data_IF_543833445531
#
_entry.id   IF_543833445531
#
_cell.length_a   1.000
_cell.length_b   1.000
_cell.length_c   1.000
_cell.angle_alpha   90.00
_cell.angle_beta   90.00
_cell.angle_gamma   90.00
#
_symmetry.space_group_name_H-M   'P 1'
#
loop_
_entity.id
_entity.type
_entity.pdbx_description
1 polymer ?
#
# COMPACT_ATOMS: atom_id res chain seq x y z
N UNK A 1 5.25 13.86 23.78
CA UNK A 1 4.98 14.87 23.29
C UNK A 1 5.28 15.95 24.31
N UNK A 2 6.66 16.24 24.71
CA UNK A 2 6.76 16.47 25.96
C UNK A 2 7.48 18.19 25.93
N UNK A 3 7.59 18.25 24.87
CA UNK A 3 8.25 19.84 25.00
C UNK A 3 7.21 20.44 24.11
N UNK A 4 6.95 21.51 24.75
CA UNK A 4 6.36 22.79 24.37
C UNK A 4 6.59 23.28 22.50
N UNK A 5 7.69 22.93 22.18
CA UNK A 5 8.81 23.71 21.22
C UNK A 5 7.93 22.46 20.05
N UNK A 6 8.20 21.12 20.42
CA UNK A 6 7.45 20.40 19.41
C UNK A 6 6.37 20.65 19.06
N UNK A 7 5.58 21.02 19.92
CA UNK A 7 3.71 21.14 19.97
C UNK A 7 3.74 22.25 19.07
N UNK A 8 4.14 23.48 19.21
CA UNK A 8 4.72 24.96 18.39
C UNK A 8 5.19 24.52 17.27
N UNK A 9 5.86 23.45 16.62
CA UNK A 9 6.47 23.42 15.56
C UNK A 9 5.16 22.88 14.81
N UNK A 10 4.30 21.60 14.91
CA UNK A 10 3.11 20.67 14.68
C UNK A 10 2.40 22.00 14.20
N UNK A 11 2.08 22.91 15.11
CA UNK A 11 0.99 23.94 15.54
C UNK A 11 0.97 24.61 14.15
N UNK A 12 2.85 25.11 13.95
CA UNK A 12 3.23 25.89 12.88
C UNK A 12 3.03 25.16 11.28
N UNK A 13 2.97 23.82 11.37
CA UNK A 13 2.99 23.19 10.09
C UNK A 13 1.38 22.70 9.56
N UNK A 14 0.45 23.04 10.91
CA UNK A 14 -1.10 22.70 10.46
C UNK A 14 -1.64 24.21 9.97
N UNK A 15 -0.82 25.51 10.65
CA UNK A 15 -1.42 26.74 10.03
C UNK A 15 -0.61 26.92 8.88
N UNK A 16 0.31 26.25 8.02
CA UNK A 16 0.69 26.38 6.99
C UNK A 16 0.06 25.36 5.85
N UNK A 17 -0.93 24.97 5.98
CA UNK A 17 -1.71 23.94 5.52
C UNK A 17 -1.62 21.94 5.43
N UNK A 18 -0.03 21.99 6.25
CA UNK A 18 0.10 20.30 6.73
C UNK A 18 -0.92 19.66 7.27
N UNK A 19 -0.26 18.48 7.16
CA UNK A 19 -1.72 17.51 7.72
C UNK A 19 -1.23 16.72 8.99
N UNK A 20 -1.32 16.76 9.64
CA UNK A 20 -1.12 15.64 11.09
C UNK A 20 -1.57 14.12 10.65
N UNK A 21 -0.50 13.06 10.41
CA UNK A 21 -0.81 12.25 10.71
C UNK A 21 -0.29 11.22 11.86
N UNK A 22 -1.45 10.44 12.56
CA UNK A 22 -1.30 9.32 13.90
C UNK A 22 0.17 8.27 13.32
N UNK A 23 1.55 8.23 13.64
CA UNK A 23 2.40 7.16 13.21
C UNK A 23 2.47 6.42 14.68
N UNK A 24 1.61 5.87 15.37
CA UNK A 24 1.59 5.19 16.56
C UNK A 24 1.59 5.29 17.99
N UNK A 25 1.98 5.16 18.89
CA UNK A 25 1.86 5.77 20.26
C UNK A 25 3.18 6.13 20.79
N UNK A 26 4.28 5.26 20.73
CA UNK A 26 5.45 5.29 20.92
C UNK A 26 6.28 4.70 20.00
N UNK A 27 5.82 3.78 18.92
CA UNK A 27 6.27 3.34 17.99
C UNK A 27 7.75 2.28 18.24
N UNK A 28 7.33 1.93 19.37
CA UNK A 28 8.08 0.81 19.81
C UNK A 28 7.75 -0.44 20.38
N UNK A 29 7.76 -1.85 20.50
CA UNK A 29 7.49 -3.08 20.99
C UNK A 29 8.61 -3.19 22.41
N UNK A 30 10.17 -3.89 21.84
CA UNK A 30 10.71 -3.87 22.82
C UNK A 30 12.16 -3.33 22.42
N UNK A 31 12.32 -2.36 20.98
CA UNK A 31 13.36 -1.76 20.86
C UNK A 31 13.28 0.02 21.88
N UNK A 32 13.69 0.19 20.43
CA UNK A 32 13.63 1.75 20.59
C UNK A 32 12.79 2.53 20.51
N UNK A 33 11.99 3.96 20.99
CA UNK A 33 11.16 4.66 20.57
C UNK A 33 11.36 5.24 19.20
N UNK A 34 10.15 5.26 18.41
CA UNK A 34 10.43 6.10 16.96
C UNK A 34 11.27 5.10 15.87
N UNK A 35 12.11 4.24 16.65
CA UNK A 35 12.49 3.07 15.48
C UNK A 35 11.79 2.09 15.25
N UNK A 36 11.19 1.32 16.29
CA UNK A 36 11.14 -0.04 16.34
C UNK A 36 9.82 -0.29 16.15
N UNK A 37 8.89 -1.70 15.42
CA UNK A 37 8.14 -1.88 15.27
C UNK A 37 6.64 -1.66 16.63
N UNK A 38 5.45 -1.16 16.43
CA UNK A 38 4.65 -1.08 17.59
C UNK A 38 3.81 -2.52 17.88
N UNK A 39 3.32 -2.99 16.95
CA UNK A 39 2.19 -4.09 16.76
C UNK A 39 2.67 -5.08 16.40
N UNK A 40 4.25 -5.39 15.79
CA UNK A 40 4.77 -6.73 15.10
C UNK A 40 5.71 -6.81 16.22
N UNK A 41 6.68 -7.85 16.29
CA UNK A 41 7.72 -8.68 16.84
C UNK A 41 8.29 -9.29 15.32
N UNK A 42 9.32 -8.03 14.70
CA UNK A 42 10.09 -8.35 13.84
C UNK A 42 10.86 -9.52 13.85
N UNK A 43 11.56 -10.08 15.27
CA UNK A 43 12.88 -11.12 15.19
C UNK A 43 12.25 -12.64 15.37
N UNK A 44 10.35 -12.39 15.60
CA UNK A 44 9.37 -13.84 15.50
C UNK A 44 8.71 -13.97 14.21
N UNK A 45 8.73 -12.71 13.42
CA UNK A 45 7.80 -12.40 12.48
C UNK A 45 6.00 -12.88 12.41
N UNK A 46 5.70 -12.39 13.41
CA UNK A 46 4.93 -12.29 13.94
C UNK A 46 3.79 -11.45 14.84
N UNK A 47 2.58 -10.99 15.32
CA UNK A 47 2.05 -9.86 15.89
C UNK A 47 2.68 -10.04 17.12
N UNK A 48 2.52 -9.13 18.27
CA UNK A 48 3.47 -8.81 19.55
C UNK A 48 2.78 -9.71 20.49
N UNK A 49 3.36 -10.18 21.73
CA UNK A 49 2.78 -10.94 22.54
C UNK A 49 1.34 -10.30 23.24
N UNK A 50 1.25 -9.12 23.10
CA UNK A 50 0.18 -8.85 23.09
C UNK A 50 -0.86 -8.60 22.51
N UNK A 51 -0.89 -8.72 21.62
CA UNK A 51 -1.72 -8.44 20.08
C UNK A 51 -3.35 -9.02 20.70
N UNK A 52 -4.19 -7.85 20.51
CA UNK A 52 -5.41 -7.95 21.24
C UNK A 52 -6.10 -6.78 20.79
N UNK A 53 -7.90 -6.81 20.51
CA UNK A 53 -8.36 -5.67 20.31
C UNK A 53 -8.11 -4.51 21.35
N UNK A 54 -8.43 -4.98 23.08
CA UNK A 54 -7.85 -4.16 23.81
C UNK A 54 -6.60 -3.61 23.58
N UNK A 55 -5.63 -4.10 23.32
CA UNK A 55 -4.25 -3.71 23.23
C UNK A 55 -3.98 -2.13 21.99
N UNK A 56 -4.34 -2.85 20.82
CA UNK A 56 -4.30 -1.94 20.15
C UNK A 56 -5.42 -0.79 20.20
N UNK A 57 -6.66 -0.59 20.89
CA UNK A 57 -7.34 0.87 20.65
C UNK A 57 -6.98 0.83 21.98
N UNK A 58 -6.29 0.83 23.30
CA UNK A 58 -5.76 1.39 24.22
C UNK A 58 -4.43 2.33 23.59
N UNK A 59 -3.58 1.79 22.89
CA UNK A 59 -2.68 2.59 22.29
C UNK A 59 -2.70 3.75 21.51
N UNK A 60 -3.93 3.12 20.73
CA UNK A 60 -4.22 4.45 19.24
C UNK A 60 -4.74 5.43 20.84
N UNK A 61 -5.71 4.97 21.34
CA UNK A 61 -6.75 6.09 22.22
C UNK A 61 -5.92 7.25 22.96
N UNK A 62 -4.05 6.09 24.10
CA UNK A 62 -3.66 6.73 24.49
C UNK A 62 -3.16 8.11 23.66
N UNK A 63 -2.82 7.89 22.31
CA UNK A 63 -1.79 8.30 21.38
C UNK A 63 -2.65 9.92 20.69
N UNK A 64 -3.88 9.60 20.17
CA UNK A 64 -5.29 10.90 20.34
C UNK A 64 -5.20 11.28 21.61
N UNK A 65 -5.53 10.73 23.09
CA UNK A 65 -5.09 11.68 24.46
C UNK A 65 -4.41 12.78 24.35
N UNK A 66 -2.61 12.12 24.26
CA UNK A 66 -1.74 13.18 23.80
C UNK A 66 -1.66 14.37 22.69
N UNK A 67 -2.35 13.83 21.71
CA UNK A 67 -2.75 14.85 20.76
C UNK A 67 -3.75 15.98 21.10
N UNK A 68 -5.05 15.57 21.39
CA UNK A 68 -5.64 16.02 22.41
C UNK A 68 -5.48 17.07 23.49
N UNK A 69 -4.49 16.84 24.47
CA UNK A 69 -4.24 17.38 25.60
C UNK A 69 -3.33 18.75 24.90
N UNK A 70 -2.47 18.51 23.75
CA UNK A 70 -1.79 19.45 22.80
C UNK A 70 -2.68 20.67 22.16
N UNK A 71 -4.08 20.17 22.15
CA UNK A 71 -4.84 20.86 21.45
C UNK A 71 -5.02 20.59 20.08
N UNK A 72 -4.57 19.64 19.65
CA UNK A 72 -3.95 19.11 18.09
C UNK A 72 -5.28 17.53 17.85
N UNK A 73 -5.30 17.22 16.89
CA UNK A 73 -6.36 16.44 16.50
C UNK A 73 -5.95 15.66 14.87
N UNK A 74 -6.13 14.43 15.03
CA UNK A 74 -6.01 14.24 13.10
C UNK A 74 -7.03 12.79 12.98
N UNK A 75 -7.61 12.29 12.04
CA UNK A 75 -8.34 11.01 11.48
C UNK A 75 -7.39 10.56 10.47
N UNK A 76 -6.23 10.41 10.11
CA UNK A 76 -5.58 9.76 9.51
C UNK A 76 -4.40 8.64 10.27
N UNK A 77 -4.38 7.39 10.22
CA UNK A 77 -3.29 6.95 11.01
C UNK A 77 -2.49 6.24 10.02
N UNK A 78 -1.39 6.19 10.30
CA UNK A 78 0.09 5.22 9.29
C UNK A 78 0.44 4.15 10.55
N UNK A 79 0.41 2.89 10.04
CA UNK A 79 0.40 1.72 11.20
C UNK A 79 2.91 1.74 11.34
N UNK A 80 3.57 1.93 12.48
CA UNK A 80 4.46 1.92 12.28
C UNK A 80 5.21 0.83 11.74
N UNK A 81 6.06 0.95 10.83
CA UNK A 81 6.52 0.26 9.80
C UNK A 81 5.48 -0.52 8.80
N UNK A 82 4.45 0.11 8.96
CA UNK A 82 3.04 -1.02 7.99
C UNK A 82 3.07 -2.10 8.36
N UNK A 83 3.19 -2.08 9.69
CA UNK A 83 2.95 -4.25 10.08
C UNK A 83 2.25 -4.14 11.08
N UNK A 84 1.35 -4.69 11.28
CA UNK A 84 0.27 -4.90 12.44
C UNK A 84 -0.18 -6.50 12.05
N UNK A 85 -1.21 -6.70 12.91
CA UNK A 85 -2.24 -7.92 13.05
C UNK A 85 -3.33 -7.38 11.96
N UNK A 86 -4.12 -8.35 11.27
CA UNK A 86 -5.41 -8.51 11.01
C UNK A 86 -6.15 -8.07 12.06
N UNK A 87 -6.45 -8.20 13.25
CA UNK A 87 -7.13 -7.59 14.13
C UNK A 87 -6.62 -6.03 14.63
N UNK A 88 -5.58 -5.98 14.47
CA UNK A 88 -4.81 -4.62 14.36
C UNK A 88 -5.77 -3.67 13.57
N UNK A 89 -5.86 -3.77 12.57
CA UNK A 89 -6.22 -3.23 11.44
C UNK A 89 -7.64 -2.90 11.20
N UNK A 90 -8.75 -3.98 11.78
CA UNK A 90 -10.01 -4.03 12.07
C UNK A 90 -9.95 -2.72 13.21
N UNK A 91 -9.11 -2.67 14.60
CA UNK A 91 -9.43 -1.33 14.96
C UNK A 91 -9.19 -0.08 14.63
N UNK A 92 -7.94 -0.19 14.12
CA UNK A 92 -7.55 1.00 13.20
C UNK A 92 -8.73 1.70 12.41
N UNK A 93 -9.29 1.16 11.18
CA UNK A 93 -10.22 0.91 10.25
C UNK A 93 -11.20 1.38 11.10
N UNK A 94 -11.76 0.86 12.21
CA UNK A 94 -13.15 1.85 12.80
C UNK A 94 -12.25 2.96 13.61
N UNK A 95 -11.63 3.27 13.89
CA UNK A 95 -11.59 4.41 14.56
C UNK A 95 -10.82 5.51 13.73
N UNK A 96 -10.17 5.53 12.70
CA UNK A 96 -9.47 6.49 11.50
C UNK A 96 -10.23 6.16 10.49
N UNK A 97 -10.70 7.40 9.55
CA UNK A 97 -11.71 7.39 8.55
C UNK A 97 -10.74 7.32 7.45
N UNK A 98 -9.49 7.83 7.49
CA UNK A 98 -8.24 7.20 6.26
C UNK A 98 -6.77 6.58 7.23
N UNK A 99 -6.70 5.71 6.19
CA UNK A 99 -5.40 5.20 6.36
C UNK A 99 -4.21 4.97 5.42
N UNK A 100 -3.74 5.58 6.01
CA UNK A 100 -2.05 6.24 4.99
C UNK A 100 -0.93 4.84 5.50
N UNK A 101 -1.24 3.97 4.39
CA UNK A 101 -0.28 2.43 5.04
C UNK A 101 -0.55 1.71 3.68
N UNK A 102 0.35 0.75 3.18
CA UNK A 102 0.69 0.15 1.99
C UNK A 102 0.68 -1.73 2.74
N UNK A 103 0.63 -1.83 4.52
CA UNK A 103 0.83 -2.94 4.90
C UNK A 103 -0.75 -4.26 4.70
N UNK A 104 -1.80 -3.51 4.33
CA UNK A 104 -2.65 -3.89 4.13
C UNK A 104 -2.71 -4.73 2.51
N UNK A 105 -1.39 -4.66 1.86
CA UNK A 105 -1.41 -5.63 0.57
C UNK A 105 -2.07 -5.05 -0.39
N UNK A 106 -2.63 -3.88 -0.55
CA UNK A 106 -3.22 -2.68 -1.59
C UNK A 106 -2.42 -1.80 -1.82
N UNK A 107 -1.84 -2.25 -2.83
CA UNK A 107 -1.13 -0.97 -3.07
C UNK A 107 -0.79 -0.70 -4.43
N UNK A 108 -1.97 0.72 -4.52
CA UNK A 108 -2.54 1.15 -5.99
C UNK A 108 -2.40 2.73 -6.55
N UNK A 109 -2.20 2.91 -7.26
CA UNK A 109 -1.54 4.33 -7.95
C UNK A 109 -2.83 5.43 -7.43
N UNK A 110 -3.93 5.48 -6.97
CA UNK A 110 -4.95 6.13 -6.74
C UNK A 110 -5.55 5.56 -5.22
N UNK A 111 -6.05 7.06 -4.76
CA UNK A 111 -7.08 6.68 -3.50
C UNK A 111 -8.30 5.80 -3.73
N UNK A 112 -8.35 4.99 -2.45
CA UNK A 112 -9.58 3.88 -3.30
C UNK A 112 -10.19 3.93 -1.22
N UNK A 113 -11.39 3.75 -1.82
CA UNK A 113 -12.46 3.35 -0.15
C UNK A 113 -12.84 2.10 -0.10
N UNK A 114 -12.91 1.45 1.17
CA UNK A 114 -13.18 0.20 1.19
C UNK A 114 -13.98 0.35 2.88
N UNK A 115 -15.23 -0.07 2.96
CA UNK A 115 -16.18 0.19 3.39
C UNK A 115 -16.33 2.13 4.01
N UNK A 116 -16.32 2.09 5.27
CA UNK A 116 -16.50 3.69 5.59
C UNK A 116 -14.79 4.40 5.54
N UNK A 117 -13.38 3.91 5.24
CA UNK A 117 -12.39 3.82 5.38
C UNK A 117 -11.92 3.94 4.32
N UNK A 118 -10.84 5.38 3.90
CA UNK A 118 -10.30 5.62 2.90
C UNK A 118 -8.73 5.00 2.90
N UNK A 119 -7.99 4.62 1.95
CA UNK A 119 -6.93 4.06 2.03
C UNK A 119 -5.75 5.10 0.66
N UNK A 120 -4.51 5.73 1.12
CA UNK A 120 -3.47 6.46 0.63
C UNK A 120 -3.38 5.78 -0.76
N UNK A 121 -2.75 6.47 -1.79
CA UNK A 121 -2.32 6.12 -2.61
C UNK A 121 -0.92 5.05 -2.38
N UNK A 122 -0.43 5.00 -3.45
CA UNK A 122 1.19 3.90 -3.66
C UNK A 122 1.90 4.39 -3.69
N UNK A 123 2.80 3.88 -2.01
CA UNK A 123 3.69 4.48 -1.09
C UNK A 123 5.18 4.32 -2.31
N UNK A 124 6.15 4.61 -2.45
CA UNK A 124 7.37 4.82 -3.60
C UNK A 124 8.54 4.59 -2.61
N UNK A 125 8.35 4.48 -1.18
CA UNK A 125 9.20 4.17 0.17
C UNK A 125 9.90 6.09 0.04
N UNK A 126 11.02 5.91 1.25
CA UNK A 126 11.35 6.70 1.84
C UNK A 126 12.45 7.25 1.10
N UNK A 127 13.54 8.78 1.40
CA UNK A 127 15.23 8.77 1.04
C UNK A 127 15.64 8.34 2.12
N UNK A 128 16.83 7.56 1.93
CA UNK A 128 17.69 7.20 2.45
C UNK A 128 19.42 7.27 1.71
N UNK A 129 18.87 7.05 0.50
CA UNK A 129 20.38 7.22 0.16
C UNK A 129 20.05 8.01 -1.19
N UNK A 130 21.07 8.39 -2.34
CA UNK A 130 21.18 8.76 -3.55
C UNK A 130 20.07 8.12 -4.50
N UNK A 131 20.40 6.65 -4.69
CA UNK A 131 19.44 6.18 -5.36
C UNK A 131 18.40 5.56 -5.04
N UNK A 132 17.78 5.67 -4.04
CA UNK A 132 16.21 6.05 -3.26
C UNK A 132 15.98 7.23 -3.81
N UNK A 133 16.41 7.80 -4.30
CA UNK A 133 15.76 9.61 -4.74
C UNK A 133 15.72 9.19 -6.14
N UNK A 134 16.48 8.48 -7.08
CA UNK A 134 16.45 8.53 -8.61
C UNK A 134 15.06 7.05 -8.96
N UNK A 135 15.61 6.06 -7.42
CA UNK A 135 14.03 5.16 -7.82
C UNK A 135 12.91 6.03 -7.69
N UNK A 136 12.32 6.61 -7.01
CA UNK A 136 11.13 7.51 -6.24
C UNK A 136 11.09 7.85 -7.35
N UNK A 137 11.77 8.63 -8.47
CA UNK A 137 11.17 9.47 -9.49
C UNK A 137 11.11 8.73 -10.76
N UNK A 138 11.79 7.47 -11.05
CA UNK A 138 12.00 6.27 -11.74
C UNK A 138 10.55 5.86 -11.53
N UNK A 139 9.97 5.23 -10.52
CA UNK A 139 8.72 5.06 -10.40
C UNK A 139 7.36 5.97 -10.32
N UNK A 140 7.69 6.71 -10.03
CA UNK A 140 6.67 7.58 -10.75
C UNK A 140 6.45 7.94 -12.03
N UNK A 141 7.58 8.06 -12.67
CA UNK A 141 7.42 8.23 -14.30
C UNK A 141 6.69 7.19 -14.94
N UNK A 142 7.29 5.83 -14.14
CA UNK A 142 6.42 4.83 -14.65
C UNK A 142 4.96 4.56 -14.33
N UNK A 143 4.69 5.03 -13.31
CA UNK A 143 3.21 4.92 -13.03
C UNK A 143 2.10 6.44 -14.15
N UNK A 144 2.84 7.60 -13.94
CA UNK A 144 2.52 8.71 -14.76
C UNK A 144 2.24 8.35 -16.24
N UNK A 145 2.99 7.03 -17.13
CA UNK A 145 3.43 6.79 -17.93
C UNK A 145 1.86 5.80 -18.48
N UNK A 146 1.86 4.88 -17.20
CA UNK A 146 0.55 4.13 -17.05
C UNK A 146 -0.93 3.87 -16.77
N UNK A 147 -1.05 5.57 -16.04
CA UNK A 147 -1.98 5.52 -15.64
C UNK A 147 -2.81 6.97 -16.00
N UNK A 148 -4.43 7.06 -16.18
CA UNK A 148 -4.55 8.64 -16.52
C UNK A 148 -4.66 9.27 -15.78
N UNK A 149 -4.79 9.05 -14.23
CA UNK A 149 -4.23 10.66 -13.12
C UNK A 149 -4.03 9.89 -12.23
N UNK A 150 -2.87 9.12 -11.98
CA UNK A 150 -2.52 8.65 -10.80
C UNK A 150 -2.11 9.05 -9.51
N UNK A 151 -2.14 9.22 -8.19
CA UNK A 151 -1.95 9.56 -7.20
C UNK A 151 -0.61 8.77 -6.30
N UNK A 152 0.39 8.92 -6.07
CA UNK A 152 1.60 8.53 -5.27
C UNK A 152 1.79 9.40 -4.46
N UNK A 153 2.54 8.50 -3.24
CA UNK A 153 2.88 8.87 -2.20
C UNK A 153 4.86 8.67 -2.21
N UNK A 154 5.29 9.06 -1.01
CA UNK A 154 6.69 8.98 -0.82
C UNK A 154 7.14 9.54 0.72
N UNK A 155 8.19 9.21 1.30
CA UNK A 155 8.65 9.51 2.26
C UNK A 155 10.08 10.85 2.71
N UNK A 156 9.84 11.54 3.45
CA UNK A 156 11.18 12.42 3.68
C UNK A 156 11.23 12.36 5.09
N UNK A 157 12.34 12.61 5.68
CA UNK A 157 12.44 12.34 7.05
C UNK A 157 13.09 13.87 7.31
N UNK A 158 12.66 14.94 8.47
CA UNK A 158 13.10 16.05 8.69
C UNK A 158 14.68 16.27 9.22
N UNK A 159 15.04 14.63 10.03
CA UNK A 159 16.42 14.94 10.16
C UNK A 159 17.40 14.95 9.07
N UNK A 160 17.07 15.00 8.04
CA UNK A 160 17.89 15.06 6.76
C UNK A 160 18.12 15.81 6.50
N UNK A 161 17.40 17.05 7.15
CA UNK A 161 17.76 18.43 6.54
C UNK A 161 18.87 18.79 6.61
N UNK A 162 19.84 18.95 7.86
CA UNK A 162 21.09 18.66 7.54
C UNK A 162 22.25 18.24 6.59
N UNK A 163 21.55 16.80 6.11
CA UNK A 163 22.48 16.43 4.83
C UNK A 163 22.38 16.94 3.70
N UNK A 164 23.61 17.38 3.30
CA UNK A 164 24.05 18.15 1.87
C UNK A 164 23.22 17.21 0.60
N UNK A 165 23.84 15.66 0.70
CA UNK A 165 23.29 14.76 0.18
C UNK A 165 21.86 14.89 -0.43
N UNK A 166 21.53 14.10 0.78
CA UNK A 166 20.02 13.85 0.87
C UNK A 166 18.57 14.35 1.66
N UNK A 167 19.64 15.83 1.77
CA UNK A 167 18.28 16.97 2.56
C UNK A 167 17.41 17.59 1.62
N UNK A 168 17.25 19.06 1.56
CA UNK A 168 16.96 20.08 1.18
C UNK A 168 16.66 19.61 -0.55
N UNK A 169 18.24 19.84 -0.81
CA UNK A 169 18.14 19.66 -2.25
C UNK A 169 18.01 18.32 -2.83
N UNK A 170 17.82 17.17 -2.39
CA UNK A 170 17.33 15.86 -3.11
C UNK A 170 15.95 16.09 -2.78
N UNK A 171 15.06 16.51 -1.31
CA UNK A 171 13.44 17.02 -1.70
C UNK A 171 13.40 18.08 -2.93
N UNK A 172 14.21 19.20 -3.08
CA UNK A 172 13.76 19.66 -3.97
C UNK A 172 14.13 19.36 -5.60
N UNK A 173 14.83 18.05 -5.55
CA UNK A 173 15.34 17.51 -6.88
C UNK A 173 13.78 16.34 -7.26
N UNK A 174 13.07 15.56 -6.11
CA UNK A 174 12.14 15.05 -6.47
C UNK A 174 11.23 15.91 -6.86
N UNK A 175 10.62 16.67 -5.97
CA UNK A 175 9.64 18.04 -6.25
C UNK A 175 9.66 17.95 -7.57
N UNK A 176 10.88 18.94 -8.34
CA UNK A 176 10.81 19.27 -9.42
C UNK A 176 10.54 18.49 -10.48
N UNK A 177 11.34 17.00 -10.29
CA UNK A 177 10.88 15.94 -11.13
C UNK A 177 10.05 15.72 -11.48
N UNK A 178 8.87 15.36 -10.24
CA UNK A 178 7.46 15.18 -9.92
C UNK A 178 6.67 16.31 -10.82
N UNK A 179 6.75 17.41 -10.66
CA UNK A 179 6.69 18.61 -11.20
C UNK A 179 6.61 18.46 -12.97
N UNK A 180 7.89 18.42 -13.04
CA UNK A 180 8.50 18.16 -14.73
C UNK A 180 7.28 16.96 -15.20
N UNK A 181 7.33 15.86 -14.38
CA UNK A 181 6.60 14.55 -15.24
C UNK A 181 4.83 15.35 -15.30
N UNK A 182 4.68 15.93 -14.36
CA UNK A 182 3.16 16.29 -14.57
C UNK A 182 2.49 16.57 -13.46
N UNK A 183 2.82 15.55 -12.53
CA UNK A 183 2.43 16.05 -11.09
C UNK A 183 2.09 16.74 -10.33
N UNK A 184 1.10 16.80 -9.90
CA UNK A 184 1.08 17.88 -9.03
C UNK A 184 0.75 17.48 -6.96
N UNK A 185 1.10 18.70 -6.20
CA UNK A 185 1.16 18.09 -4.86
C UNK A 185 -0.19 18.84 -4.13
N UNK A 186 -0.67 17.79 -3.45
CA UNK A 186 -2.44 17.93 -3.09
C UNK A 186 -2.51 17.47 -1.67
N UNK A 187 -3.09 17.68 -0.90
CA UNK A 187 -3.18 17.19 0.32
C UNK A 187 -4.34 16.00 0.31
N UNK A 188 -4.17 14.63 0.56
CA UNK A 188 -5.21 13.55 0.63
C UNK A 188 -6.55 13.90 0.95
N UNK A 189 -7.42 15.05 1.49
CA UNK A 189 -8.64 15.52 1.63
C UNK A 189 -8.99 15.77 0.42
N UNK A 190 -7.94 16.65 -1.01
CA UNK A 190 -7.74 17.06 -1.94
C UNK A 190 -8.69 15.91 -3.26
N UNK A 191 -7.49 14.45 -3.09
CA UNK A 191 -8.06 13.46 -3.43
C UNK A 191 -9.77 12.75 -3.06
N UNK A 192 -10.00 13.23 -2.21
CA UNK A 192 -11.30 12.78 -1.87
C UNK A 192 -12.75 13.23 -2.30
N UNK A 193 -12.23 14.33 -2.66
CA UNK A 193 -13.66 15.20 -3.39
C UNK A 193 -13.38 14.86 -5.30
N UNK A 194 -12.59 13.74 -5.64
CA UNK A 194 -12.47 13.27 -7.04
C UNK A 194 -13.06 12.09 -6.89
N UNK A 195 -13.85 11.52 -6.06
CA UNK A 195 -14.44 9.89 -6.16
C UNK A 195 -15.11 9.99 -7.39
N UNK A 196 -14.77 9.52 -8.81
CA UNK A 196 -15.33 8.39 -9.55
C UNK A 196 -14.98 6.87 -9.08
N UNK A 197 -15.89 6.40 -9.20
CA UNK A 197 -15.97 5.31 -8.72
C UNK A 197 -14.67 4.44 -8.90
N UNK A 198 -14.39 3.21 -8.34
CA UNK A 198 -13.22 2.28 -8.43
C UNK A 198 -13.72 2.01 -10.10
N UNK A 199 -14.88 1.73 -10.78
CA UNK A 199 -14.84 1.12 -11.54
C UNK A 199 -14.22 2.46 -12.88
N UNK A 200 -14.81 3.66 -13.02
CA UNK A 200 -14.63 4.38 -13.92
C UNK A 200 -12.64 4.72 -13.99
N UNK A 201 -12.28 4.51 -12.84
CA UNK A 201 -10.97 4.48 -12.20
C UNK A 201 -9.77 3.45 -13.02
N UNK A 202 -10.53 2.10 -13.38
CA UNK A 202 -10.21 1.35 -13.92
C UNK A 202 -10.12 1.31 -15.16
N UNK A 203 -11.03 1.55 -15.61
CA UNK A 203 -11.55 1.76 -17.33
C UNK A 203 -10.79 2.75 -17.58
N UNK A 204 -10.25 3.74 -17.26
CA UNK A 204 -9.13 4.98 -17.25
C UNK A 204 -7.83 4.33 -16.92
N UNK A 205 -7.81 3.45 -16.59
CA UNK A 205 -6.30 2.96 -16.62
C UNK A 205 -5.97 2.99 -18.24
N UNK A 206 -5.04 3.92 -18.85
CA UNK A 206 -4.87 3.58 -19.96
C UNK A 206 -5.09 1.88 -20.55
N UNK A 207 -5.28 2.20 -21.58
CA UNK A 207 -6.02 0.78 -22.28
C UNK A 207 -4.76 -0.44 -22.47
N UNK A 208 -3.53 0.57 -22.53
CA UNK A 208 -2.42 -0.22 -23.02
C UNK A 208 -1.69 -0.65 -21.72
N UNK A 209 -2.16 -0.42 -20.30
CA UNK A 209 -1.75 -0.42 -19.27
C UNK A 209 -1.60 -1.99 -18.64
N UNK A 210 -3.27 -2.76 -18.56
CA UNK A 210 -3.12 -4.45 -18.24
C UNK A 210 -2.41 -5.19 -19.10
N UNK A 211 -1.64 -5.06 -18.96
CA UNK A 211 -0.63 -6.31 -19.18
C UNK A 211 -0.51 -6.98 -18.09
N UNK A 212 -1.15 -8.10 -17.70
CA UNK A 212 -1.03 -9.42 -17.15
C UNK A 212 -2.18 -9.68 -16.24
N UNK A 213 -2.90 -10.46 -16.21
CA UNK A 213 -3.53 -11.20 -15.29
C UNK A 213 -3.14 -12.48 -15.18
N UNK A 214 -2.91 -13.06 -13.70
CA UNK A 214 -2.19 -14.10 -12.76
C UNK A 214 -3.67 -14.83 -12.64
N UNK A 215 -4.23 -15.90 -13.26
CA UNK A 215 -5.17 -16.50 -12.53
C UNK A 215 -4.71 -17.81 -12.19
N UNK A 216 -4.93 -17.69 -10.69
CA UNK A 216 -4.31 -19.63 -10.13
C UNK A 216 -5.49 -20.22 -9.43
N UNK A 217 -5.77 -22.01 -10.36
CA UNK A 217 -6.75 -22.25 -10.12
C UNK A 217 -6.09 -23.42 -9.38
N UNK A 218 -7.32 -23.90 -8.07
CA UNK A 218 -6.26 -25.09 -7.23
C UNK A 218 -6.84 -26.69 -7.56
N UNK A 219 -7.67 -26.62 -9.08
CA UNK A 219 -8.56 -27.89 -9.58
C UNK A 219 -8.28 -28.23 -11.00
N UNK A 220 -7.26 -28.96 -11.78
CA UNK A 220 -7.30 -29.59 -13.09
C UNK A 220 -8.59 -28.74 -14.12
N UNK A 221 -9.35 -28.78 -14.07
CA UNK A 221 -10.64 -28.53 -15.10
C UNK A 221 -11.14 -27.02 -14.26
N UNK A 222 -10.81 -26.93 -13.34
CA UNK A 222 -11.89 -25.43 -13.06
C UNK A 222 -12.18 -24.35 -14.02
N UNK A 223 -11.00 -24.23 -14.72
CA UNK A 223 -11.30 -23.21 -15.71
C UNK A 223 -12.36 -22.90 -16.45
N UNK A 224 -12.92 -24.21 -16.98
CA UNK A 224 -14.02 -24.55 -17.79
C UNK A 224 -15.39 -23.94 -16.72
N UNK A 225 -15.53 -24.19 -15.82
CA UNK A 225 -16.49 -23.57 -14.63
C UNK A 225 -17.08 -22.32 -15.00
N UNK A 226 -18.45 -22.27 -14.92
CA UNK A 226 -19.06 -21.09 -15.43
C UNK A 226 -18.31 -19.70 -14.79
N UNK A 227 -18.71 -19.74 -13.88
CA UNK A 227 -17.83 -18.61 -12.63
C UNK A 227 -16.36 -18.53 -13.05
N UNK A 228 -15.58 -19.06 -13.64
CA UNK A 228 -14.13 -18.61 -14.29
C UNK A 228 -14.13 -18.35 -15.59
N UNK A 229 -15.14 -18.51 -16.38
CA UNK A 229 -15.51 -17.81 -17.71
C UNK A 229 -16.13 -16.87 -17.58
N UNK A 230 -17.54 -16.21 -16.86
CA UNK A 230 -17.71 -15.06 -16.21
C UNK A 230 -16.35 -13.79 -16.11
N UNK A 231 -15.60 -14.25 -14.99
CA UNK A 231 -14.29 -13.49 -15.01
C UNK A 231 -12.96 -13.28 -16.12
N UNK A 232 -13.23 -14.59 -16.58
CA UNK A 232 -12.38 -14.64 -18.00
C UNK A 232 -12.94 -13.56 -18.87
N UNK A 233 -14.22 -13.31 -19.37
CA UNK A 233 -15.54 -12.15 -20.15
C UNK A 233 -14.84 -11.33 -19.67
N UNK A 234 -14.91 -10.78 -18.43
CA UNK A 234 -14.57 -9.11 -17.71
C UNK A 234 -13.25 -8.86 -17.83
N UNK A 235 -12.20 -10.13 -18.22
CA UNK A 235 -11.02 -9.63 -18.53
C UNK A 235 -10.77 -9.03 -20.09
N UNK A 236 -11.36 -9.70 -20.60
CA UNK A 236 -11.59 -10.13 -22.48
C UNK A 236 -12.09 -7.89 -22.34
N UNK A 237 -13.42 -7.90 -21.93
CA UNK A 237 -13.98 -6.63 -21.83
C UNK A 237 -13.13 -5.45 -22.05
N UNK A 238 -12.21 -5.83 -20.32
CA UNK A 238 -11.36 -4.69 -20.11
C UNK A 238 -9.83 -4.33 -20.62
N UNK A 239 -10.00 -5.50 -22.34
CA UNK A 239 -8.54 -5.85 -23.46
C UNK A 239 -7.45 -6.05 -22.78
N UNK A 240 -7.21 -7.26 -21.46
CA UNK A 240 -6.53 -7.72 -20.83
C UNK A 240 -5.38 -8.75 -21.58
N UNK A 241 -4.32 -7.96 -21.81
CA UNK A 241 -3.32 -8.85 -22.52
C UNK A 241 -2.25 -9.95 -21.21
N UNK A 242 -2.15 -10.91 -22.07
CA UNK A 242 -1.34 -12.06 -21.12
C UNK A 242 -0.16 -11.57 -20.75
N UNK A 243 0.39 -12.18 -19.12
CA UNK A 243 1.68 -11.53 -19.39
C UNK A 243 2.51 -12.85 -18.30
N UNK A 244 1.94 -13.83 -18.11
CA UNK A 244 2.06 -14.83 -17.22
C UNK A 244 1.42 -16.19 -17.46
N UNK A 245 1.18 -17.09 -17.37
CA UNK A 245 0.27 -18.53 -16.89
C UNK A 245 1.53 -19.14 -15.18
N UNK A 246 0.84 -19.33 -14.04
CA UNK A 246 1.35 -20.02 -13.38
C UNK A 246 0.61 -21.17 -13.09
N UNK A 247 1.16 -22.16 -12.82
CA UNK A 247 0.75 -23.75 -12.66
C UNK A 247 1.30 -24.27 -11.44
N UNK A 248 0.55 -25.28 -10.83
CA UNK A 248 1.28 -25.51 -9.22
C UNK A 248 2.15 -26.86 -9.43
N UNK A 249 3.58 -27.32 -9.31
CA UNK A 249 3.86 -28.82 -8.94
C UNK A 249 4.06 -28.28 -7.61
N UNK A 250 3.71 -30.21 -7.43
CA UNK A 250 3.96 -30.57 -5.64
C UNK A 250 4.56 -31.76 -5.19
N UNK A 251 5.13 -31.02 -3.72
CA UNK A 251 6.10 -31.94 -3.01
C UNK A 251 5.54 -32.31 -1.83
N UNK A 252 5.62 -33.58 -1.64
CA UNK A 252 5.10 -34.32 -0.70
C UNK A 252 4.95 -33.74 1.01
N UNK A 253 6.65 -33.52 1.09
CA UNK A 253 6.22 -32.39 2.11
C UNK A 253 8.33 -31.86 2.09
N UNK A 254 8.41 -30.90 3.51
CA UNK A 254 9.62 -29.66 3.35
C UNK A 254 10.58 -30.88 3.10
N UNK A 255 10.92 -31.95 3.37
CA UNK A 255 12.06 -32.80 3.20
C UNK A 255 12.15 -33.63 1.71
N UNK A 256 11.48 -33.37 1.10
CA UNK A 256 11.00 -34.09 -0.56
C UNK A 256 12.06 -33.02 -1.35
N UNK A 257 12.57 -34.18 -1.96
CA UNK A 257 13.67 -33.92 -3.03
C UNK A 257 12.91 -33.85 -4.88
N UNK A 258 11.43 -34.55 -4.51
CA UNK A 258 10.75 -35.11 -5.29
C UNK A 258 9.57 -34.17 -5.70
N UNK A 259 9.12 -33.32 -7.19
CA UNK A 259 8.68 -32.89 -7.90
C UNK A 259 7.83 -33.43 -8.85
N UNK A 260 6.31 -33.38 -8.32
CA UNK A 260 5.61 -34.23 -9.22
C UNK A 260 4.23 -33.23 -9.71
N UNK A 261 3.42 -33.87 -10.61
CA UNK A 261 1.80 -33.28 -11.13
C UNK A 261 0.88 -34.34 -10.58
N UNK A 262 0.60 -33.12 -9.52
CA UNK A 262 -0.87 -33.70 -9.07
C UNK A 262 -2.08 -33.74 -10.17
N UNK A 263 -2.89 -34.89 -10.32
CA UNK A 263 -3.62 -35.40 -11.24
C UNK A 263 -5.05 -34.42 -11.24
N UNK A 264 -5.38 -34.05 -9.66
CA UNK A 264 -6.62 -33.49 -9.97
C UNK A 264 -6.27 -31.55 -9.74
N UNK A 265 -5.09 -31.39 -9.12
CA UNK A 265 -4.79 -30.07 -8.51
C UNK A 265 -4.32 -29.17 -9.77
N UNK A 266 -3.10 -30.44 -10.43
CA UNK A 266 -2.47 -28.72 -11.34
C UNK A 266 -3.33 -29.22 -12.72
N UNK A 267 -3.48 -28.04 -13.69
CA UNK A 267 -4.06 -27.10 -14.57
C UNK A 267 -3.82 -28.59 -15.69
N UNK A 268 -4.62 -28.94 -16.52
CA UNK A 268 -4.52 -29.86 -17.73
C UNK A 268 -4.20 -28.95 -18.88
N UNK A 269 -3.81 -29.48 -20.06
CA UNK A 269 -3.06 -28.97 -21.05
C UNK A 269 -4.32 -28.09 -21.94
N UNK A 270 -5.18 -28.84 -21.59
CA UNK A 270 -6.36 -28.52 -22.36
C UNK A 270 -7.10 -26.77 -22.09
N UNK A 271 -7.02 -26.94 -20.29
CA UNK A 271 -7.50 -25.95 -19.81
C UNK A 271 -6.26 -24.62 -19.91
N UNK A 272 -5.23 -24.94 -19.97
CA UNK A 272 -4.32 -24.09 -20.28
C UNK A 272 -4.58 -23.64 -21.76
N UNK A 273 -4.23 -24.35 -22.96
CA UNK A 273 -4.81 -23.84 -24.38
C UNK A 273 -6.10 -23.36 -24.11
N UNK A 274 -7.30 -23.76 -23.66
CA UNK A 274 -8.34 -22.86 -23.15
C UNK A 274 -8.50 -21.40 -23.25
N UNK A 275 -8.05 -21.36 -22.20
CA UNK A 275 -7.61 -19.66 -21.28
C UNK A 275 -6.63 -18.64 -22.04
N UNK A 276 -5.44 -19.49 -22.91
CA UNK A 276 -4.83 -18.86 -23.75
C UNK A 276 -5.54 -18.19 -24.80
N UNK A 277 -6.23 -19.25 -25.48
CA UNK A 277 -7.37 -19.00 -26.58
C UNK A 277 -8.71 -17.89 -26.27
N UNK A 278 -8.70 -18.05 -25.26
CA UNK A 278 -9.97 -17.44 -25.14
C UNK A 278 -9.77 -15.80 -24.79
N UNK A 279 -8.75 -15.42 -24.37
CA UNK A 279 -8.22 -13.95 -24.03
C UNK A 279 -7.59 -13.51 -24.67
N UNK A 280 -7.12 -14.43 -25.54
CA UNK A 280 -6.58 -13.55 -27.12
C UNK A 280 -7.25 -13.56 -28.31
N UNK A 281 -8.41 -13.74 -27.72
CA UNK A 281 -9.32 -13.27 -28.97
C UNK A 281 -9.88 -11.80 -29.55
#
# INVERSE_FOLDING_TARGET
LDRLQSINVLKDILSDNGTLILHGYTHQYDGVTGIDFEFWDESRNKPVKEDSEEFAQERVMSALNILRNAGLSTDIWETPHYTASELDYEVFERIFPIIYDSGHGINVPFVFRRGNTTFSPIDLGYVFSTPSVDKIIADARKIHDCFEDPSISFFWHPYLTGNEELGIAALEKIIDSLTEIGYQFHSIYDLLQKERSFQEKIVLAKTSFQKGVTLPSYSKDKYFSLHINEELDHLVDIGAEWVRIQTFLYQNNVHSSSIYVDRDKTASDESLEYIVNKLHQ
#
